data_IF_864610695816
#
_entry.id   IF_864610695816
#
_cell.length_a   1.000
_cell.length_b   1.000
_cell.length_c   1.000
_cell.angle_alpha   90.00
_cell.angle_beta   90.00
_cell.angle_gamma   90.00
#
_symmetry.space_group_name_H-M   'P 1'
#
loop_
_entity.id
_entity.type
_entity.pdbx_description
1 polymer ?
#
# COMPACT_ATOMS: atom_id res chain seq x y z
N UNK A 1 35.91 -10.60 -14.35
CA UNK A 1 34.78 -10.60 -13.53
C UNK A 1 34.24 -9.22 -13.21
N UNK A 2 33.05 -8.39 -12.90
CA UNK A 2 32.50 -7.49 -11.93
C UNK A 2 32.01 -6.33 -12.80
N UNK A 3 31.41 -7.31 -14.02
CA UNK A 3 30.79 -5.73 -15.19
C UNK A 3 28.80 -5.94 -15.00
N UNK A 4 28.76 -6.57 -13.70
CA UNK A 4 27.29 -6.79 -13.37
C UNK A 4 26.56 -5.44 -12.55
N UNK A 5 26.14 -4.28 -13.38
CA UNK A 5 25.00 -3.89 -12.79
C UNK A 5 24.41 -3.78 -11.61
N UNK A 6 24.24 -3.39 -10.65
CA UNK A 6 23.34 -3.87 -9.43
C UNK A 6 22.40 -2.31 -9.49
N UNK A 7 21.53 -3.12 -10.31
CA UNK A 7 20.10 -2.81 -10.38
C UNK A 7 19.62 -2.80 -8.95
N UNK A 8 19.62 -1.34 -7.97
CA UNK A 8 18.73 -0.98 -6.75
C UNK A 8 17.75 -1.31 -7.17
N UNK A 9 16.65 -1.99 -6.42
CA UNK A 9 15.31 -1.70 -6.44
C UNK A 9 14.78 -0.35 -5.89
N UNK A 10 14.09 0.31 -6.37
CA UNK A 10 13.76 1.28 -5.69
C UNK A 10 13.02 1.06 -4.80
N UNK A 11 13.28 2.13 -3.48
CA UNK A 11 12.60 2.39 -2.40
C UNK A 11 11.26 2.85 -2.40
N UNK A 12 10.52 2.17 -1.93
CA UNK A 12 8.99 2.75 -1.46
C UNK A 12 8.96 3.57 -0.85
N UNK A 13 8.86 4.75 -1.18
CA UNK A 13 8.71 5.74 -0.04
C UNK A 13 7.08 6.61 0.12
N UNK A 14 6.46 6.28 1.43
CA UNK A 14 5.52 6.17 1.53
C UNK A 14 5.04 7.77 2.31
N UNK A 15 4.06 8.76 1.38
CA UNK A 15 4.26 9.93 2.13
C UNK A 15 2.46 9.55 2.92
N UNK A 16 1.83 10.18 3.92
CA UNK A 16 0.79 10.50 4.46
C UNK A 16 0.03 11.58 4.05
N UNK A 17 0.43 12.14 3.29
CA UNK A 17 -0.15 13.29 3.15
C UNK A 17 -0.21 13.18 1.23
N UNK A 18 -1.39 12.95 0.88
CA UNK A 18 -1.45 12.29 -0.68
C UNK A 18 -1.30 13.68 -1.33
N UNK A 19 -1.77 14.98 -1.08
CA UNK A 19 -1.19 16.76 -1.37
C UNK A 19 0.77 16.08 -2.04
N UNK A 20 1.16 16.12 -0.74
CA UNK A 20 2.98 16.10 -0.71
C UNK A 20 3.20 14.97 -2.21
N UNK A 21 2.48 13.71 -2.19
CA UNK A 21 2.74 13.39 -3.03
C UNK A 21 2.56 13.43 -4.58
N UNK A 22 1.05 14.09 -4.71
CA UNK A 22 0.77 14.26 -5.83
C UNK A 22 1.41 15.77 -6.52
N UNK A 23 1.99 16.76 -5.52
CA UNK A 23 2.63 17.53 -6.08
C UNK A 23 4.12 17.01 -6.42
N UNK A 24 5.05 16.75 -5.71
CA UNK A 24 6.49 15.74 -5.83
C UNK A 24 6.31 14.92 -7.00
N UNK A 25 5.42 14.43 -7.17
CA UNK A 25 5.14 13.56 -8.97
C UNK A 25 5.04 14.71 -9.85
N UNK A 26 4.29 15.33 -9.86
CA UNK A 26 3.86 16.73 -10.63
C UNK A 26 5.41 16.99 -11.02
N UNK A 27 6.00 18.03 -9.96
CA UNK A 27 6.77 18.49 -10.30
C UNK A 27 8.13 17.74 -10.98
N UNK A 28 7.89 16.41 -10.24
CA UNK A 28 9.30 15.39 -11.02
C UNK A 28 8.80 14.92 -12.67
N UNK A 29 7.49 15.54 -12.83
CA UNK A 29 6.88 14.59 -14.83
C UNK A 29 6.77 13.19 -14.21
N UNK A 30 6.34 12.65 -12.90
CA UNK A 30 6.45 11.17 -12.75
C UNK A 30 4.72 11.43 -12.64
N UNK A 31 3.97 10.33 -13.04
CA UNK A 31 2.72 9.36 -12.94
C UNK A 31 2.82 8.71 -11.65
N UNK A 32 1.32 8.50 -10.76
CA UNK A 32 1.59 8.40 -9.52
C UNK A 32 0.75 7.13 -10.17
N UNK A 33 0.63 5.72 -9.61
CA UNK A 33 0.31 4.72 -9.40
C UNK A 33 -1.05 4.74 -8.24
N UNK A 34 -2.20 4.64 -8.78
CA UNK A 34 -3.81 4.60 -8.11
C UNK A 34 -3.05 3.27 -7.11
N UNK A 35 -2.67 2.60 -7.18
CA UNK A 35 -2.69 1.99 -5.89
C UNK A 35 -1.50 1.94 -4.79
N UNK A 36 -0.48 2.97 -5.08
CA UNK A 36 0.35 3.41 -3.89
C UNK A 36 -0.98 4.14 -3.35
N UNK A 37 -1.26 5.71 -3.78
CA UNK A 37 -2.19 6.28 -2.91
C UNK A 37 -3.14 5.66 -2.43
N UNK A 38 -4.30 4.70 -2.46
CA UNK A 38 -4.98 3.57 -1.74
C UNK A 38 -4.06 3.42 -0.75
N UNK A 39 -2.92 2.73 -1.25
CA UNK A 39 -2.46 1.90 0.22
C UNK A 39 -2.34 3.14 1.48
N UNK A 40 -1.47 4.27 0.58
CA UNK A 40 -1.08 5.13 1.79
C UNK A 40 -2.80 5.55 2.57
N UNK A 41 -3.41 5.93 1.65
CA UNK A 41 -4.77 6.54 2.47
C UNK A 41 -4.89 5.33 3.62
N UNK A 42 -5.10 4.27 3.15
CA UNK A 42 -5.38 3.01 4.05
C UNK A 42 -4.77 2.77 5.60
N UNK A 43 -3.30 2.68 5.02
CA UNK A 43 -2.02 2.87 5.90
C UNK A 43 -2.21 4.00 6.49
N UNK A 44 -2.57 5.27 6.59
CA UNK A 44 -2.65 6.56 7.42
C UNK A 44 -3.97 6.10 8.48
N UNK A 45 -5.29 5.53 7.65
CA UNK A 45 -6.29 6.01 8.14
C UNK A 45 -5.88 4.93 9.53
N UNK A 46 -5.76 3.39 9.19
CA UNK A 46 -5.23 2.36 10.41
C UNK A 46 -4.33 2.51 11.16
N UNK A 47 -3.10 3.96 11.08
CA UNK A 47 -2.57 4.51 11.94
C UNK A 47 -2.85 5.18 12.85
N UNK A 48 -4.11 5.95 12.64
CA UNK A 48 -4.72 6.85 13.07
C UNK A 48 -5.75 5.90 13.91
N UNK A 49 -6.35 5.05 13.92
CA UNK A 49 -7.21 4.11 15.00
C UNK A 49 -5.89 3.13 15.46
N UNK A 50 -4.96 2.84 15.26
CA UNK A 50 -4.01 1.77 16.17
C UNK A 50 -2.54 2.02 16.65
N UNK A 51 -2.33 3.41 16.04
CA UNK A 51 -1.19 3.61 16.42
C UNK A 51 0.27 3.09 15.95
N UNK A 52 -0.04 2.04 15.39
CA UNK A 52 1.30 1.13 14.57
C UNK A 52 0.66 0.87 13.13
N UNK A 53 1.37 0.54 12.53
CA UNK A 53 1.20 -0.04 11.01
C UNK A 53 2.47 -0.86 10.80
N UNK A 54 2.35 -2.00 10.51
CA UNK A 54 3.79 -2.91 9.62
C UNK A 54 3.47 -3.52 8.42
N UNK A 55 4.32 -3.60 7.87
CA UNK A 55 4.36 -4.49 6.14
C UNK A 55 5.17 -5.74 6.49
N UNK A 56 4.54 -7.01 5.77
CA UNK A 56 5.58 -8.00 5.86
C UNK A 56 6.30 -8.61 4.62
N UNK A 57 7.44 -8.95 5.08
CA UNK A 57 7.80 -9.23 3.61
C UNK A 57 9.10 -10.60 3.81
N UNK A 58 8.62 -11.72 3.24
CA UNK A 58 9.41 -12.78 3.21
C UNK A 58 9.39 -13.36 1.61
N UNK A 59 8.68 -14.34 1.32
CA UNK A 59 8.55 -14.88 -0.01
C UNK A 59 6.93 -14.64 -0.75
N UNK A 60 6.47 -13.89 0.56
CA UNK A 60 5.37 -12.90 -0.68
C UNK A 60 5.44 -11.48 0.71
N UNK A 61 4.83 -10.64 -0.27
CA UNK A 61 4.57 -9.00 0.27
C UNK A 61 3.00 -9.30 0.91
N UNK A 62 3.23 -8.67 2.04
CA UNK A 62 1.71 -8.06 2.44
C UNK A 62 1.72 -6.65 3.18
N UNK A 63 0.76 -5.85 2.26
CA UNK A 63 1.10 -4.13 2.21
C UNK A 63 1.15 -3.78 3.56
N UNK A 64 0.05 -4.07 4.66
CA UNK A 64 -0.23 -3.42 5.68
C UNK A 64 -0.87 -5.12 6.69
N UNK A 65 -0.15 -4.63 7.90
CA UNK A 65 0.01 -5.54 9.51
C UNK A 65 -1.01 -5.14 10.25
N UNK A 66 -2.20 -4.89 10.95
CA UNK A 66 -1.95 -3.65 11.99
C UNK A 66 -3.75 -4.75 13.13
N UNK A 67 -3.27 -4.44 14.13
CA UNK A 67 -3.98 -4.87 15.11
C UNK A 67 -4.72 -6.56 14.67
N UNK A 68 -3.76 -7.59 14.23
CA UNK A 68 -4.32 -8.60 13.71
C UNK A 68 -4.68 -9.28 12.42
N UNK A 69 -4.84 -8.00 11.52
CA UNK A 69 -5.27 -7.91 10.18
C UNK A 69 -4.49 -8.01 9.62
N UNK A 70 -4.47 -8.54 8.09
CA UNK A 70 -3.47 -8.51 6.92
C UNK A 70 -4.45 -7.97 5.68
N UNK A 71 -3.60 -6.76 5.26
CA UNK A 71 -4.51 -6.67 3.85
C UNK A 71 -3.71 -5.89 3.42
N UNK A 72 -4.13 -6.45 2.07
CA UNK A 72 -3.65 -6.06 0.61
C UNK A 72 -4.55 -5.23 -0.61
N UNK A 73 -3.26 -3.78 -0.95
CA UNK A 73 -4.70 -3.09 -1.24
C UNK A 73 -4.30 -2.85 -2.90
N UNK A 74 -5.76 -3.05 -3.85
CA UNK A 74 -5.37 -2.64 -4.90
C UNK A 74 -6.32 -2.27 -5.63
N UNK A 75 -6.34 -1.18 -6.72
CA UNK A 75 -7.05 -0.48 -7.45
C UNK A 75 -8.07 -1.48 -8.47
N UNK A 76 -7.70 -2.31 -8.83
CA UNK A 76 -8.37 -3.23 -9.19
C UNK A 76 -8.62 -4.83 -8.74
N UNK A 77 -9.59 -5.89 -8.47
CA UNK A 77 -9.24 -6.68 -8.19
C UNK A 77 -9.09 -8.24 -9.29
N UNK A 78 -7.75 -8.75 -8.66
CA UNK A 78 -6.98 -9.66 -9.53
C UNK A 78 -8.36 -10.92 -9.30
N UNK A 79 -8.41 -11.51 -10.41
CA UNK A 79 -9.04 -13.24 -10.47
C UNK A 79 -8.11 -14.12 -9.64
N UNK A 80 -7.01 -13.86 -9.02
CA UNK A 80 -6.50 -14.80 -8.11
C UNK A 80 -6.93 -14.82 -6.33
N UNK A 81 -7.30 -15.92 -6.43
CA UNK A 81 -7.45 -16.35 -4.40
C UNK A 81 -6.59 -15.91 -4.08
N UNK A 82 -6.67 -15.24 -2.86
CA UNK A 82 -5.22 -14.49 -1.85
C UNK A 82 -5.70 -15.70 -0.94
N UNK A 83 -4.01 -15.99 0.29
CA UNK A 83 -4.51 -16.25 1.28
C UNK A 83 -5.46 -16.59 2.07
N UNK A 84 -6.59 -17.62 2.77
CA UNK A 84 -7.86 -17.16 3.17
C UNK A 84 -7.56 -16.06 4.59
N UNK A 85 -6.29 -15.75 4.80
CA UNK A 85 -6.11 -14.69 6.10
C UNK A 85 -6.00 -13.57 5.45
N UNK A 86 -6.08 -12.89 4.53
CA UNK A 86 -5.75 -11.71 3.68
C UNK A 86 -7.13 -11.09 3.15
N UNK A 87 -7.45 -9.93 3.98
CA UNK A 87 -8.53 -8.83 3.53
C UNK A 87 -7.66 -7.93 1.93
N UNK A 88 -8.57 -8.71 1.06
CA UNK A 88 -8.22 -7.98 -0.44
C UNK A 88 -8.78 -6.31 -0.38
N UNK A 89 -8.91 -5.20 -0.21
CA UNK A 89 -9.66 -3.57 -0.27
C UNK A 89 -8.93 -3.25 -1.52
N UNK A 90 -10.12 -3.79 -2.95
CA UNK A 90 -9.95 -2.52 -3.73
C UNK A 90 -10.33 -1.52 -3.91
N UNK A 91 -10.79 -0.51 -4.29
CA UNK A 91 -10.89 1.19 -4.43
C UNK A 91 -12.23 1.08 -4.45
N UNK A 92 -12.89 -0.03 -4.80
CA UNK A 92 -14.88 0.30 -4.38
C UNK A 92 -14.73 -0.13 -2.67
N UNK A 93 -14.18 -0.79 -2.24
CA UNK A 93 -14.13 -1.56 -0.73
C UNK A 93 -13.67 -0.39 0.51
N UNK A 94 -12.50 0.14 -0.21
CA UNK A 94 -11.99 0.80 1.31
C UNK A 94 -13.19 1.90 1.36
N UNK A 95 -13.37 2.92 1.11
CA UNK A 95 -14.60 3.37 1.66
C UNK A 95 -15.65 2.75 2.61
N UNK A 96 -15.95 1.77 2.09
CA UNK A 96 -16.54 1.02 3.49
C UNK A 96 -16.33 0.51 4.33
N UNK A 97 -14.75 0.14 4.36
CA UNK A 97 -13.70 -0.50 5.23
C UNK A 97 -13.53 0.47 6.09
N UNK A 98 -12.94 1.70 5.68
CA UNK A 98 -12.29 2.65 6.45
C UNK A 98 -13.63 3.47 7.38
N UNK A 99 -15.26 3.62 6.75
CA UNK A 99 -16.23 4.20 7.70
C UNK A 99 -16.68 3.02 8.97
N UNK A 100 -16.25 1.73 8.53
CA UNK A 100 -17.12 0.97 9.49
C UNK A 100 -15.62 0.80 10.64
N UNK A 101 -14.74 1.47 10.44
CA UNK A 101 -14.20 1.35 11.60
C UNK A 101 -13.27 -0.32 11.57
N UNK A 102 -13.64 -1.05 11.29
CA UNK A 102 -13.46 -2.34 10.25
C UNK A 102 -14.68 -3.03 11.19
#
# INVERSE_FOLDING_TARGET
MGNEVVYRKEKKVFFRDPFIYRTLAKWLHRQLRDDAILEHVVQEHLFRKYGEVFYFKNDFEIDIVVGGLKIEVKAERSHRGYPKDVTLLSKGEIPMFLLRGM
#
